data_IF_192756043010
#
_entry.id   IF_192756043010
#
_cell.length_a   1.000
_cell.length_b   1.000
_cell.length_c   1.000
_cell.angle_alpha   90.00
_cell.angle_beta   90.00
_cell.angle_gamma   90.00
#
_symmetry.space_group_name_H-M   'P 1'
#
loop_
_entity.id
_entity.type
_entity.pdbx_description
1 polymer ?
#
# COMPACT_ATOMS: atom_id res chain seq x y z
N UNK A 1 4.36 9.28 13.62
CA UNK A 1 3.36 8.30 13.79
C UNK A 1 2.35 8.69 14.67
N UNK A 2 2.84 8.59 15.77
CA UNK A 2 1.48 8.80 17.71
C UNK A 2 1.18 10.03 17.87
N UNK A 3 0.83 10.91 17.00
CA UNK A 3 0.69 12.39 17.60
C UNK A 3 -0.66 12.67 18.27
N UNK A 4 -1.53 12.07 17.55
CA UNK A 4 -3.10 11.86 18.44
C UNK A 4 -3.30 11.55 19.96
N UNK A 5 -3.77 11.60 20.39
CA UNK A 5 -3.88 11.47 21.95
C UNK A 5 -4.20 9.53 21.98
N UNK A 6 -5.04 9.37 21.09
CA UNK A 6 -5.74 7.65 21.03
C UNK A 6 -4.44 6.85 20.67
N UNK A 7 -3.22 7.45 20.05
CA UNK A 7 -2.64 6.62 19.82
C UNK A 7 -1.44 6.69 20.55
N UNK A 8 -1.31 7.32 21.03
CA UNK A 8 -0.02 7.74 22.23
C UNK A 8 -0.18 6.41 23.32
N UNK A 9 -1.62 6.00 23.88
CA UNK A 9 -1.42 4.93 24.92
C UNK A 9 -1.05 3.95 24.01
N UNK A 10 -1.22 3.44 22.99
CA UNK A 10 -1.06 2.27 22.07
C UNK A 10 0.62 2.65 21.61
N UNK A 11 1.40 3.63 21.67
CA UNK A 11 2.81 3.73 20.74
C UNK A 11 3.66 3.01 20.98
N UNK A 12 3.95 2.19 22.00
CA UNK A 12 5.20 1.06 22.02
C UNK A 12 4.46 0.17 21.40
N UNK A 13 3.12 -0.33 21.49
CA UNK A 13 2.98 -1.94 21.07
C UNK A 13 2.42 -1.61 19.64
N UNK A 14 2.19 -0.47 18.94
CA UNK A 14 1.96 -0.25 17.23
C UNK A 14 3.74 -0.35 17.11
N UNK A 15 4.75 0.90 17.57
CA UNK A 15 5.62 0.44 16.92
C UNK A 15 6.38 -0.99 17.06
N UNK A 16 6.17 -1.88 17.89
CA UNK A 16 6.47 -3.37 18.04
C UNK A 16 5.86 -4.29 16.65
N UNK A 17 4.57 -3.79 16.20
CA UNK A 17 3.88 -4.12 14.94
C UNK A 17 4.41 -3.54 14.16
N UNK A 18 4.74 -2.18 14.07
CA UNK A 18 5.71 -2.12 12.67
C UNK A 18 7.08 -2.81 12.59
N UNK A 19 7.73 -2.69 13.56
CA UNK A 19 9.06 -3.28 13.27
C UNK A 19 9.06 -4.60 12.95
N UNK A 20 7.83 -5.82 13.51
CA UNK A 20 7.31 -6.63 13.18
C UNK A 20 7.22 -7.07 11.90
N UNK A 21 6.66 -6.19 11.28
CA UNK A 21 5.65 -6.14 9.85
C UNK A 21 6.98 -5.76 8.56
N UNK A 22 7.96 -4.33 9.27
CA UNK A 22 9.18 -4.04 8.32
C UNK A 22 10.44 -4.29 9.11
N UNK A 23 11.30 -5.01 9.61
CA UNK A 23 12.42 -5.47 10.19
C UNK A 23 13.42 -4.61 9.81
N UNK A 24 13.63 -4.13 8.65
CA UNK A 24 14.48 -3.22 8.28
C UNK A 24 14.27 -2.03 9.25
N UNK A 25 13.50 -1.30 9.03
CA UNK A 25 13.09 -0.50 9.81
C UNK A 25 13.38 -0.70 11.19
N UNK A 26 13.01 -1.37 12.22
CA UNK A 26 14.08 -1.58 13.48
C UNK A 26 15.77 -1.46 13.23
N UNK A 27 16.30 -2.23 12.07
CA UNK A 27 17.38 -2.39 12.17
C UNK A 27 18.55 -1.19 11.85
N UNK A 28 17.50 0.22 11.53
CA UNK A 28 17.84 1.19 10.95
C UNK A 28 17.27 2.50 11.50
N UNK A 29 17.05 2.04 12.69
CA UNK A 29 15.86 3.05 13.37
C UNK A 29 16.38 4.25 13.64
N UNK A 30 18.26 4.33 13.72
CA UNK A 30 18.63 5.35 14.18
C UNK A 30 19.05 6.37 12.93
N UNK A 31 19.29 5.79 11.85
CA UNK A 31 19.06 5.92 10.52
C UNK A 31 18.44 7.08 10.09
N UNK A 32 18.87 8.20 9.43
CA UNK A 32 18.36 9.55 8.34
C UNK A 32 17.46 8.93 7.62
N UNK A 33 15.98 9.53 7.53
CA UNK A 33 15.29 8.86 6.81
C UNK A 33 15.46 9.69 5.50
N UNK A 34 16.10 10.39 4.84
CA UNK A 34 16.61 11.02 3.73
C UNK A 34 18.04 9.96 3.44
N UNK A 35 18.48 9.47 4.15
CA UNK A 35 19.55 8.45 3.63
C UNK A 35 19.41 6.77 3.41
N UNK A 36 17.98 6.47 3.75
CA UNK A 36 17.63 5.58 3.30
C UNK A 36 17.24 5.48 1.53
N UNK A 37 16.74 4.61 1.08
CA UNK A 37 16.38 3.84 0.15
C UNK A 37 14.96 4.23 -0.22
N UNK A 38 14.45 4.78 -1.70
CA UNK A 38 13.01 4.91 -2.30
C UNK A 38 12.25 3.48 -1.19
N UNK A 39 12.35 2.42 -1.28
CA UNK A 39 11.71 1.54 -1.10
C UNK A 39 11.85 1.26 0.55
N UNK A 40 12.60 1.87 1.23
CA UNK A 40 12.49 1.42 2.66
C UNK A 40 12.02 2.94 3.38
N UNK A 41 12.00 4.07 2.53
CA UNK A 41 11.52 5.16 2.67
C UNK A 41 9.36 5.00 2.37
N UNK A 42 9.30 4.50 1.47
CA UNK A 42 7.99 3.49 1.30
C UNK A 42 7.91 3.01 3.00
N UNK A 43 8.52 2.26 3.42
CA UNK A 43 8.09 1.55 4.47
C UNK A 43 7.50 2.18 5.73
N UNK A 44 8.93 3.23 5.67
CA UNK A 44 9.03 3.91 6.82
C UNK A 44 7.54 4.75 6.44
N UNK A 45 7.53 5.71 5.67
CA UNK A 45 5.89 6.33 5.74
C UNK A 45 4.20 5.57 5.60
N UNK A 46 4.47 4.17 5.86
CA UNK A 46 3.47 3.04 5.82
C UNK A 46 3.39 2.76 7.39
N UNK A 47 4.79 2.52 7.98
CA UNK A 47 5.01 2.28 9.63
C UNK A 47 4.12 3.95 10.43
N UNK A 48 4.84 4.62 9.71
CA UNK A 48 4.60 6.10 10.39
C UNK A 48 2.53 6.06 9.82
N UNK A 49 1.92 5.62 9.35
CA UNK A 49 0.81 5.70 9.19
C UNK A 49 0.33 5.11 10.29
N UNK A 50 -0.07 3.46 10.50
CA UNK A 50 0.29 2.50 11.49
C UNK A 50 0.53 2.86 12.45
N UNK A 51 1.32 3.94 12.85
CA UNK A 51 1.45 4.54 14.24
C UNK A 51 -0.03 5.66 14.69
N UNK A 52 -0.22 5.99 13.73
CA UNK A 52 -1.48 6.53 14.23
C UNK A 52 -2.97 5.64 14.40
N UNK A 53 -3.35 4.30 14.37
CA UNK A 53 -3.75 3.20 14.82
C UNK A 53 -4.97 3.31 13.54
N UNK A 54 -4.81 3.66 11.92
CA UNK A 54 -5.99 4.39 11.30
C UNK A 54 -7.11 2.77 11.25
N UNK A 55 -8.35 2.85 10.59
CA UNK A 55 -9.30 2.23 10.23
C UNK A 55 -8.99 2.04 9.04
N UNK A 56 -8.85 2.86 8.24
CA UNK A 56 -8.27 3.59 6.80
C UNK A 56 -7.22 3.96 6.41
N UNK A 57 -6.83 3.45 5.48
CA UNK A 57 -5.10 4.24 5.12
C UNK A 57 -5.61 4.41 3.65
N UNK A 58 -4.99 5.16 2.94
CA UNK A 58 -5.16 5.61 1.62
C UNK A 58 -3.73 5.65 0.92
N UNK A 59 -3.49 4.90 -0.34
CA UNK A 59 -2.52 5.27 -1.20
C UNK A 59 -2.46 5.39 -2.29
N UNK A 60 -1.71 6.36 -2.67
CA UNK A 60 -1.45 7.31 -3.64
C UNK A 60 -0.30 6.64 -4.90
N UNK A 61 -0.42 6.19 -5.96
CA UNK A 61 0.47 5.70 -6.70
C UNK A 61 1.86 5.51 -5.42
N UNK A 62 1.47 4.06 -4.55
CA UNK A 62 3.14 3.66 -3.67
C UNK A 62 4.02 3.16 -4.50
N UNK A 63 3.64 2.57 -5.77
CA UNK A 63 4.75 2.08 -6.44
C UNK A 63 5.86 3.06 -7.36
N UNK A 64 5.27 4.44 -7.33
CA UNK A 64 5.79 5.13 -8.34
C UNK A 64 7.23 5.41 -8.10
N UNK A 65 8.19 5.01 -9.36
CA UNK A 65 9.72 5.60 -9.16
C UNK A 65 10.17 4.30 -8.42
N UNK A 66 9.80 3.31 -7.95
CA UNK A 66 10.21 2.34 -7.57
C UNK A 66 11.26 1.18 -8.28
N UNK A 67 11.60 0.54 -8.06
CA UNK A 67 12.34 -0.84 -8.96
C UNK A 67 11.62 -2.26 -8.72
N UNK A 68 11.29 -2.74 -9.60
CA UNK A 68 10.21 -3.83 -9.45
C UNK A 68 10.04 -4.89 -8.14
N UNK A 69 11.40 -5.03 -8.19
CA UNK A 69 11.27 -5.80 -6.29
C UNK A 69 10.75 -5.46 -5.00
N UNK A 70 10.97 -4.22 -5.47
CA UNK A 70 10.39 -3.07 -4.38
C UNK A 70 9.15 -2.86 -4.16
N UNK A 71 8.70 -2.99 -5.59
CA UNK A 71 6.82 -2.42 -6.06
C UNK A 71 6.44 -3.70 -4.93
N UNK A 72 7.09 -5.26 -4.99
CA UNK A 72 5.85 -5.96 -4.97
C UNK A 72 6.11 -5.92 -3.37
N UNK A 73 7.37 -5.70 -2.77
CA UNK A 73 7.83 -5.57 -0.97
C UNK A 73 6.56 -5.10 -0.25
N UNK A 74 6.68 -3.54 -1.21
CA UNK A 74 5.45 -2.51 -0.82
C UNK A 74 3.69 -3.42 -0.74
N UNK A 75 3.30 -3.75 -2.05
CA UNK A 75 2.35 -4.48 -2.85
C UNK A 75 1.52 -5.56 -1.62
N UNK A 76 3.15 -6.13 -1.54
CA UNK A 76 2.60 -7.39 -0.52
C UNK A 76 2.28 -6.58 0.94
N UNK A 77 3.13 -5.98 1.48
CA UNK A 77 2.74 -5.20 2.88
C UNK A 77 1.13 -4.74 2.62
N UNK A 78 0.71 -3.90 1.84
CA UNK A 78 -0.64 -3.35 1.55
C UNK A 78 -1.28 -4.56 1.78
N UNK A 79 -1.35 -6.03 1.11
CA UNK A 79 -2.22 -6.81 1.29
C UNK A 79 -2.21 -7.15 2.70
N UNK A 80 -1.08 -7.53 3.20
CA UNK A 80 -1.00 -8.10 4.79
C UNK A 80 -1.89 -7.07 5.35
N UNK A 81 -1.81 -5.87 5.19
CA UNK A 81 -2.70 -5.06 6.28
C UNK A 81 -3.87 -5.55 6.02
N UNK A 82 -4.27 -5.69 4.72
CA UNK A 82 -5.77 -5.39 4.24
C UNK A 82 -6.28 -7.01 5.36
N UNK A 83 -5.60 -8.21 5.15
CA UNK A 83 -5.63 -9.22 5.58
C UNK A 83 -5.62 -9.30 7.15
N UNK A 84 -5.15 -8.13 7.77
CA UNK A 84 -5.37 -8.03 9.26
C UNK A 84 -6.04 -7.20 9.51
N UNK A 85 -7.69 -6.96 8.23
CA UNK A 85 -8.36 -6.08 8.97
C UNK A 85 -8.43 -4.25 8.76
N UNK A 86 -7.51 -4.28 8.03
CA UNK A 86 -7.68 -2.95 7.66
C UNK A 86 -8.00 -2.65 6.26
N UNK A 87 -8.83 -1.49 6.00
CA UNK A 87 -9.47 -0.84 5.37
C UNK A 87 -8.32 -0.38 4.33
N UNK A 88 -8.23 -0.85 3.07
CA UNK A 88 -7.50 0.26 2.34
C UNK A 88 -8.33 0.72 1.00
N UNK A 89 -7.71 1.89 0.52
CA UNK A 89 -8.30 2.42 -0.57
C UNK A 89 -6.60 2.90 -1.40
N UNK A 90 -6.78 1.99 -2.47
CA UNK A 90 -4.88 1.80 -3.72
C UNK A 90 -5.75 2.48 -4.70
N UNK A 91 -4.91 3.72 -5.17
CA UNK A 91 -4.95 4.35 -6.23
C UNK A 91 -3.70 4.06 -6.87
N UNK A 92 -3.63 3.39 -7.93
CA UNK A 92 -2.40 2.88 -8.60
C UNK A 92 -2.59 3.23 -10.22
N UNK A 93 -1.40 2.64 -11.09
CA UNK A 93 -1.65 3.18 -12.50
C UNK A 93 -1.02 1.97 -13.07
N UNK A 94 -0.25 1.18 -12.14
CA UNK A 94 -0.27 -0.37 -12.60
C UNK A 94 -1.21 -1.28 -12.65
N UNK A 95 -2.52 -1.48 -13.65
CA UNK A 95 -3.26 -2.33 -13.28
C UNK A 95 -3.56 -3.56 -12.78
N UNK A 96 -2.12 -4.43 -13.70
CA UNK A 96 -2.31 -5.81 -13.61
C UNK A 96 -2.17 -6.19 -11.89
N UNK A 97 -1.15 -5.33 -11.27
CA UNK A 97 -0.84 -5.01 -10.08
C UNK A 97 -2.05 -5.39 -8.85
N UNK A 98 -2.63 -4.22 -9.19
CA UNK A 98 -3.52 -3.33 -8.67
C UNK A 98 -4.56 -4.14 -8.28
N UNK A 99 -5.23 -5.02 -10.04
CA UNK A 99 -5.97 -5.63 -9.71
C UNK A 99 -6.10 -7.39 -8.74
N UNK A 100 -4.99 -7.69 -8.99
CA UNK A 100 -4.92 -9.32 -8.60
C UNK A 100 -4.43 -8.77 -6.91
N UNK A 101 -4.79 -7.42 -5.92
CA UNK A 101 -4.62 -7.80 -4.99
C UNK A 101 -5.79 -6.89 -4.34
N UNK A 102 -6.76 -6.62 -5.47
CA UNK A 102 -7.37 -5.78 -4.90
C UNK A 102 -8.81 -6.35 -4.83
N UNK A 103 -9.87 -6.12 -3.79
CA UNK A 103 -10.94 -7.19 -3.40
C UNK A 103 -12.56 -6.49 -4.67
N UNK A 104 -12.05 -5.47 -4.45
CA UNK A 104 -13.21 -4.33 -5.80
C UNK A 104 -12.12 -3.79 -6.48
N UNK A 105 -12.23 -3.24 -7.37
CA UNK A 105 -11.78 -2.29 -8.15
C UNK A 105 -12.55 -0.97 -9.02
N UNK A 106 -12.42 0.26 -9.20
CA UNK A 106 -13.18 1.10 -10.06
C UNK A 106 -11.83 1.36 -10.97
N UNK A 107 -12.10 1.12 -12.58
CA UNK A 107 -11.60 1.60 -13.97
C UNK A 107 -11.47 3.18 -14.06
N UNK A 108 -10.83 4.12 -13.87
CA UNK A 108 -10.83 5.68 -14.00
C UNK A 108 -10.29 5.92 -15.16
N UNK A 109 -11.03 6.53 -16.04
CA UNK A 109 -10.92 7.08 -17.55
C UNK A 109 -11.25 8.93 -17.41
N UNK A 110 -10.40 9.40 -17.48
CA UNK A 110 -10.93 10.96 -18.19
C UNK A 110 -11.55 11.94 -17.06
N UNK A 111 -11.28 11.20 -15.37
CA UNK A 111 -12.28 11.75 -14.14
C UNK A 111 -13.70 10.88 -14.00
N UNK A 112 -13.80 9.77 -15.16
CA UNK A 112 -15.15 9.20 -14.68
C UNK A 112 -14.97 7.88 -14.79
N UNK A 113 -15.63 6.99 -13.53
CA UNK A 113 -15.50 5.00 -13.74
C UNK A 113 -16.47 5.01 -15.03
N UNK A 114 -15.78 4.27 -15.24
CA UNK A 114 -16.37 3.62 -16.67
C UNK A 114 -16.22 1.93 -16.64
N UNK A 115 -15.43 1.44 -15.77
CA UNK A 115 -15.64 0.14 -14.87
C UNK A 115 -15.86 -0.09 -13.48
N UNK A 116 -16.36 -1.06 -13.02
CA UNK A 116 -16.48 -1.74 -11.90
C UNK A 116 -16.60 -2.88 -11.46
N UNK A 117 -15.95 -3.87 -10.57
CA UNK A 117 -15.78 -5.21 -10.34
C UNK A 117 -14.84 -5.63 -9.05
N UNK A 118 -15.09 -6.73 -9.13
CA UNK A 118 -13.81 -7.36 -8.44
C UNK A 118 -12.72 -7.80 -9.26
N UNK A 119 -11.83 -7.50 -8.42
CA UNK A 119 -10.69 -7.54 -9.22
C UNK A 119 -10.08 -8.54 -9.44
N UNK A 120 -10.29 -9.93 -9.27
CA UNK A 120 -10.13 -10.92 -10.28
C UNK A 120 -10.77 -11.18 -11.26
N UNK A 121 -12.54 -10.56 -11.31
CA UNK A 121 -13.17 -10.54 -12.74
C UNK A 121 -12.65 -9.36 -13.63
N UNK A 122 -12.04 -8.09 -13.15
CA UNK A 122 -11.69 -7.36 -13.83
C UNK A 122 -10.19 -7.40 -14.62
N UNK A 123 -9.12 -8.54 -14.14
CA UNK A 123 -8.43 -8.83 -14.67
C UNK A 123 -8.77 -9.74 -15.69
N UNK A 124 -9.31 -10.74 -15.63
CA UNK A 124 -9.98 -11.47 -17.10
C UNK A 124 -11.01 -10.66 -18.19
N UNK A 125 -11.06 -9.37 -17.46
CA UNK A 125 -12.25 -8.77 -18.45
C UNK A 125 -11.49 -8.24 -20.12
N UNK A 126 -11.76 -8.56 -21.08
CA UNK A 126 -11.30 -8.34 -22.37
C UNK A 126 -10.90 -6.94 -22.60
N UNK A 127 -12.02 -6.34 -22.09
CA UNK A 127 -11.30 -4.51 -22.60
C UNK A 127 -10.09 -4.22 -21.56
N UNK A 128 -10.53 -4.69 -20.31
CA UNK A 128 -9.30 -4.15 -19.20
C UNK A 128 -7.95 -5.15 -19.75
N UNK A 129 -7.84 -5.91 -20.12
CA UNK A 129 -6.73 -6.76 -21.24
C UNK A 129 -6.08 -6.23 -22.21
N UNK A 130 -7.04 -5.98 -23.07
CA UNK A 130 -6.69 -5.01 -24.45
C UNK A 130 -5.91 -3.58 -24.52
N UNK A 131 -7.02 -2.76 -23.09
CA UNK A 131 -6.47 -1.67 -23.33
C UNK A 131 -5.30 -1.27 -22.22
N UNK A 132 -5.51 -2.19 -21.14
CA UNK A 132 -4.27 -1.73 -19.79
C UNK A 132 -3.18 -2.60 -19.45
N UNK A 133 -3.16 -4.19 -20.39
CA UNK A 133 -2.22 -5.08 -20.01
C UNK A 133 -1.67 -5.39 -20.96
N UNK A 134 -2.01 -4.81 -22.53
CA UNK A 134 -1.12 -5.24 -23.64
C UNK A 134 -1.19 -6.53 -23.92
N UNK A 135 -2.53 -7.23 -23.58
CA UNK A 135 -2.82 -8.86 -24.12
C UNK A 135 -3.79 -8.67 -24.87
#
# INVERSE_FOLDING_TARGET
GAMLPRARAGAHSALRDVFAMFPKLEQRRDQLAGTMSGGEQQMLAIGRCLMGNPELIMFDEPSLGLAPLVVQEVLHSIRLLNERGLTILLVEQNVAVSLRISNRAYVLENGRIVMTGAGSELLHNERVRQAYLGL
#
